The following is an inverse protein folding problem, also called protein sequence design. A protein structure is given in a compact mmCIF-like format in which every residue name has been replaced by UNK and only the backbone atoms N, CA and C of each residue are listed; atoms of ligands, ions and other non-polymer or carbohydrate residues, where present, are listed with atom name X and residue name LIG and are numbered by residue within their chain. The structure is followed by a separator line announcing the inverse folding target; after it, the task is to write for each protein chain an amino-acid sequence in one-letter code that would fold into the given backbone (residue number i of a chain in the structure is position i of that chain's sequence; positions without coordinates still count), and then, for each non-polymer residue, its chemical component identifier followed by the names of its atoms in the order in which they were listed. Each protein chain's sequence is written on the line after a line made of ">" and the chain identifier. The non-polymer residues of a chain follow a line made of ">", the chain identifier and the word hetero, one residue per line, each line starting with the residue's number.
data_IF_883964157216
#
_entry.id   IF_883964157216
#
_cell.length_a   1.000
_cell.length_b   1.000
_cell.length_c   1.000
_cell.angle_alpha   90.00
_cell.angle_beta   90.00
_cell.angle_gamma   90.00
#
_symmetry.space_group_name_H-M   'P 1'
#
loop_
_entity.id
_entity.type
_entity.pdbx_description
1 polymer ?
#
# COMPACT_ATOMS: atom_id res chain seq x y z
N UNK A 1 -20.44 -11.73 18.51
CA UNK A 1 -21.22 -10.62 18.07
C UNK A 1 -20.69 -10.23 16.57
N UNK A 2 -21.47 -10.50 15.50
CA UNK A 2 -21.25 -9.79 13.93
C UNK A 2 -20.46 -8.66 13.96
N UNK A 3 -19.52 -8.42 13.67
CA UNK A 3 -18.47 -7.44 13.14
C UNK A 3 -19.34 -6.29 12.24
N UNK A 4 -19.40 -5.18 12.24
CA UNK A 4 -20.26 -4.74 11.33
C UNK A 4 -19.33 -3.85 10.30
N UNK A 5 -18.93 -4.45 9.19
CA UNK A 5 -17.89 -4.34 8.05
C UNK A 5 -18.85 -3.34 7.45
N UNK A 6 -18.10 -2.46 7.04
CA UNK A 6 -18.49 -1.58 5.75
C UNK A 6 -18.18 -1.77 4.43
N UNK A 7 -18.75 -1.91 3.65
CA UNK A 7 -18.42 -1.81 2.31
C UNK A 7 -17.65 -0.68 1.42
N UNK A 8 -16.44 -1.17 0.96
CA UNK A 8 -15.81 -0.10 0.38
C UNK A 8 -16.59 0.86 -0.77
N UNK A 9 -15.80 1.68 -1.13
CA UNK A 9 -16.74 2.87 -1.85
C UNK A 9 -16.23 2.48 -3.22
N UNK A 10 -16.51 1.19 -3.82
CA UNK A 10 -16.29 0.98 -5.09
C UNK A 10 -16.74 1.93 -6.41
N UNK A 11 -15.33 2.41 -6.99
CA UNK A 11 -15.85 2.99 -8.20
C UNK A 11 -15.55 2.25 -9.61
N UNK A 12 -15.81 2.16 -11.17
CA UNK A 12 -15.50 1.44 -11.73
C UNK A 12 -14.23 1.86 -12.21
N UNK A 13 -13.51 1.60 -12.92
CA UNK A 13 -11.81 1.37 -13.64
C UNK A 13 -11.70 3.13 -14.61
N UNK A 14 -13.11 3.46 -15.16
CA UNK A 14 -13.37 4.45 -15.93
C UNK A 14 -13.78 5.88 -15.25
N UNK A 15 -14.05 5.48 -13.84
CA UNK A 15 -14.16 7.12 -13.06
C UNK A 15 -13.26 7.04 -11.72
N UNK A 16 -12.17 6.07 -12.36
CA UNK A 16 -11.07 6.28 -11.37
C UNK A 16 -10.26 7.81 -10.85
N UNK A 17 -9.48 8.09 -12.25
CA UNK A 17 -8.81 9.19 -12.47
C UNK A 17 -10.12 10.80 -12.01
N UNK A 18 -10.97 10.19 -12.22
CA UNK A 18 -12.00 11.25 -11.88
C UNK A 18 -12.49 11.18 -10.19
N UNK A 19 -12.82 10.27 -9.70
CA UNK A 19 -12.77 10.02 -8.28
C UNK A 19 -12.00 10.49 -7.24
N UNK A 20 -10.20 10.03 -7.76
CA UNK A 20 -9.06 10.87 -7.49
C UNK A 20 -8.41 12.38 -7.43
N UNK A 21 -9.46 12.90 -8.58
CA UNK A 21 -9.38 14.45 -8.71
C UNK A 21 -10.36 15.12 -7.91
N UNK A 22 -11.75 14.47 -7.58
CA UNK A 22 -12.72 15.06 -6.98
C UNK A 22 -12.66 14.71 -5.16
N UNK A 23 -12.09 13.36 -4.80
CA UNK A 23 -12.39 12.87 -3.45
C UNK A 23 -10.88 13.00 -2.77
N UNK A 24 -9.99 12.89 -3.81
CA UNK A 24 -8.47 13.03 -3.22
C UNK A 24 -8.61 11.22 -3.09
N UNK A 25 -9.52 10.39 -3.26
CA UNK A 25 -9.16 8.65 -3.21
C UNK A 25 -9.93 8.17 -4.26
N UNK A 26 -9.52 6.95 -4.75
CA UNK A 26 -10.76 5.97 -4.99
C UNK A 26 -10.28 4.31 -5.10
N UNK A 27 -11.45 3.79 -4.90
CA UNK A 27 -11.27 2.65 -4.42
C UNK A 27 -12.07 1.47 -5.61
N UNK A 28 -10.98 0.75 -6.16
CA UNK A 28 -11.25 -0.31 -7.52
C UNK A 28 -11.68 -1.82 -6.98
N UNK A 29 -12.39 -2.08 -6.80
CA UNK A 29 -12.97 -3.58 -7.04
C UNK A 29 -11.86 -4.36 -8.00
N UNK A 30 -11.84 -5.62 -7.09
CA UNK A 30 -10.34 -6.80 -7.84
C UNK A 30 -10.39 -6.24 -9.65
N UNK A 31 -11.85 -6.71 -9.76
CA UNK A 31 -12.23 -7.16 -11.59
C UNK A 31 -11.67 -6.01 -12.17
N UNK A 32 -11.98 -4.48 -11.73
CA UNK A 32 -11.66 -3.56 -12.27
C UNK A 32 -10.27 -3.37 -12.10
N UNK A 33 -9.42 -3.50 -11.17
CA UNK A 33 -7.91 -3.87 -10.90
C UNK A 33 -7.60 -4.86 -12.30
N UNK A 34 -8.04 -5.91 -12.34
CA UNK A 34 -7.38 -6.56 -13.61
C UNK A 34 -7.52 -5.57 -15.09
N UNK A 35 -8.58 -4.81 -14.78
CA UNK A 35 -8.73 -4.41 -16.40
C UNK A 35 -7.77 -2.53 -16.10
N UNK A 36 -7.78 -2.21 -14.80
CA UNK A 36 -6.81 -1.27 -14.46
C UNK A 36 -5.05 -1.53 -14.89
N UNK A 37 -4.73 -2.73 -14.40
CA UNK A 37 -3.39 -3.17 -14.70
C UNK A 37 -3.51 -4.60 -15.72
N UNK A 38 -3.44 -4.40 -17.31
CA UNK A 38 -3.96 -5.13 -17.76
C UNK A 38 -3.39 -6.67 -17.65
N UNK A 39 -3.77 -7.65 -16.52
CA UNK A 39 -3.68 -8.53 -16.12
C UNK A 39 -4.85 -9.79 -15.78
N UNK A 40 -4.87 -10.56 -15.87
CA UNK A 40 -5.51 -12.24 -15.49
C UNK A 40 -4.95 -11.99 -13.93
N UNK A 41 -6.08 -12.71 -13.29
CA UNK A 41 -6.33 -13.00 -12.01
C UNK A 41 -5.03 -14.14 -11.42
N UNK A 42 -4.64 -14.95 -12.45
CA UNK A 42 -3.50 -15.53 -12.32
C UNK A 42 -2.17 -15.35 -12.19
N UNK A 43 -2.30 -13.90 -13.32
CA UNK A 43 -0.57 -13.23 -13.31
C UNK A 43 -0.91 -12.50 -11.77
N UNK A 44 -1.15 -12.08 -11.32
CA UNK A 44 -2.00 -11.08 -9.77
C UNK A 44 -1.25 -12.18 -8.78
N UNK A 45 -1.83 -13.43 -9.05
CA UNK A 45 -1.44 -14.48 -7.93
C UNK A 45 0.13 -15.22 -8.15
N UNK A 46 0.71 -14.70 -8.91
CA UNK A 46 2.13 -15.56 -8.67
C UNK A 46 2.90 -14.14 -8.41
N UNK A 47 2.48 -13.22 -8.27
CA UNK A 47 3.10 -11.87 -7.54
C UNK A 47 3.12 -12.33 -5.86
N UNK A 48 1.92 -12.83 -5.53
CA UNK A 48 1.51 -12.82 -3.77
C UNK A 48 2.34 -13.88 -3.77
N UNK A 49 2.67 -15.19 -4.34
CA UNK A 49 3.99 -16.10 -3.66
C UNK A 49 5.38 -15.33 -2.88
N UNK A 50 5.45 -13.71 -3.31
CA UNK A 50 6.57 -13.66 -2.82
C UNK A 50 6.02 -12.87 -1.48
N UNK A 51 5.09 -12.87 -0.62
CA UNK A 51 4.53 -12.96 0.45
C UNK A 51 4.91 -14.01 1.67
N UNK A 52 5.44 -14.99 0.98
CA UNK A 52 5.49 -16.44 2.07
C UNK A 52 7.11 -16.35 2.39
N UNK A 53 7.71 -15.29 1.65
CA UNK A 53 9.21 -15.36 2.18
C UNK A 53 9.90 -13.53 2.65
N UNK A 54 8.55 -13.13 3.35
CA UNK A 54 8.77 -12.08 3.97
C UNK A 54 10.02 -11.96 5.31
N UNK A 55 10.90 -11.11 5.14
CA UNK A 55 11.81 -11.48 6.03
C UNK A 55 11.22 -10.49 7.35
N UNK A 56 11.32 -10.56 8.90
CA UNK A 56 10.77 -9.80 9.73
C UNK A 56 10.92 -8.17 9.61
N UNK A 57 10.67 -7.42 9.99
CA UNK A 57 10.83 -5.82 10.19
C UNK A 57 11.94 -5.71 11.45
N UNK A 58 13.04 -5.47 11.42
CA UNK A 58 13.78 -5.15 12.60
C UNK A 58 13.77 -3.88 12.84
N UNK A 59 13.43 -2.71 12.31
CA UNK A 59 12.75 -1.69 12.62
C UNK A 59 11.80 -1.20 13.72
N UNK A 60 10.46 -1.73 14.00
CA UNK A 60 9.85 -1.63 14.99
C UNK A 60 9.69 -1.12 16.22
N UNK A 61 10.04 0.23 16.82
CA UNK A 61 10.27 0.34 17.76
C UNK A 61 9.14 0.28 18.81
N UNK A 62 8.03 0.02 18.38
CA UNK A 62 7.24 -0.59 19.47
C UNK A 62 7.49 -1.98 20.47
N UNK A 63 8.49 -2.86 20.24
CA UNK A 63 8.89 -3.93 20.15
C UNK A 63 7.58 -4.93 19.33
N UNK A 64 7.34 -4.60 18.56
CA UNK A 64 6.67 -5.70 17.75
C UNK A 64 6.73 -6.71 17.01
N UNK A 65 6.51 -7.85 16.47
CA UNK A 65 6.58 -8.72 15.61
C UNK A 65 6.00 -8.71 14.59
N UNK A 66 4.97 -8.03 14.41
CA UNK A 66 3.56 -8.65 13.73
C UNK A 66 4.11 -8.03 12.57
N UNK A 67 5.40 -7.16 12.09
CA UNK A 67 5.51 -6.73 10.74
C UNK A 67 6.70 -7.72 9.71
N UNK A 68 5.99 -8.12 8.76
CA UNK A 68 7.30 -8.72 7.67
C UNK A 68 7.11 -7.58 6.63
N UNK A 69 7.75 -7.79 6.25
CA UNK A 69 8.21 -6.99 4.90
C UNK A 69 9.63 -6.84 3.70
N UNK A 70 9.71 -6.08 2.72
CA UNK A 70 10.27 -6.03 1.72
C UNK A 70 10.48 -4.62 0.91
N UNK A 71 11.47 -4.00 0.43
CA UNK A 71 11.53 -2.94 -0.08
C UNK A 71 12.51 -2.84 -1.08
N UNK A 72 11.95 -2.53 -2.17
CA UNK A 72 12.64 -1.64 -3.50
C UNK A 72 12.19 -0.39 -4.30
N UNK A 73 13.24 0.12 -5.35
CA UNK A 73 12.90 1.52 -5.05
C UNK A 73 12.82 1.78 -6.99
N UNK A 74 12.05 2.23 -7.81
CA UNK A 74 11.74 2.23 -9.38
C UNK A 74 11.77 3.75 -9.33
N UNK A 75 11.98 4.52 -10.37
CA UNK A 75 12.08 5.34 -11.41
C UNK A 75 11.11 4.68 -12.66
N UNK A 76 10.11 5.63 -13.13
CA UNK A 76 8.94 5.76 -14.15
C UNK A 76 9.28 6.84 -15.16
N UNK A 77 9.22 6.65 -16.08
CA UNK A 77 9.54 8.13 -17.18
C UNK A 77 8.66 7.27 -18.37
N UNK A 78 7.52 8.06 -18.44
CA UNK A 78 6.85 7.40 -19.48
C UNK A 78 6.18 6.14 -19.01
N UNK A 79 6.57 5.25 -20.35
CA UNK A 79 6.40 3.81 -20.35
C UNK A 79 7.49 3.02 -19.85
N UNK A 80 9.03 3.67 -19.84
CA UNK A 80 9.89 3.09 -18.96
C UNK A 80 9.77 2.83 -17.86
N UNK A 81 10.58 1.95 -17.16
CA UNK A 81 10.40 0.95 -15.34
C UNK A 81 11.79 0.95 -15.47
N UNK A 82 12.75 1.73 -14.17
CA UNK A 82 14.42 1.18 -13.95
C UNK A 82 14.52 1.03 -12.85
N UNK A 83 14.28 -0.15 -12.06
CA UNK A 83 15.11 -0.28 -11.02
C UNK A 83 16.23 0.49 -10.44
N UNK A 84 15.90 0.79 -9.64
CA UNK A 84 17.43 1.92 -9.15
C UNK A 84 18.32 0.76 -8.16
N UNK A 85 19.46 0.99 -7.67
CA UNK A 85 20.08 0.39 -6.88
C UNK A 85 19.35 0.40 -5.29
N UNK A 86 19.47 -0.62 -4.76
CA UNK A 86 19.52 -0.49 -3.60
C UNK A 86 19.33 0.66 -2.66
N UNK A 87 18.47 0.88 -1.71
CA UNK A 87 18.44 2.06 -1.14
C UNK A 87 17.90 1.67 0.73
N UNK A 88 18.14 2.67 1.63
CA UNK A 88 17.31 2.68 2.46
C UNK A 88 15.76 3.66 2.46
N UNK A 89 14.88 2.94 3.42
CA UNK A 89 13.49 3.65 2.71
C UNK A 89 13.78 4.41 4.14
N UNK A 90 13.62 6.01 3.62
CA UNK A 90 13.78 7.04 5.00
C UNK A 90 12.22 7.73 5.05
N UNK A 91 11.66 8.26 6.25
CA UNK A 91 10.92 9.26 5.89
C UNK A 91 10.69 10.35 6.98
N UNK A 92 10.51 11.28 6.68
CA UNK A 92 10.71 12.74 7.87
C UNK A 92 9.48 12.50 9.81
N UNK A 93 10.28 12.89 10.40
CA UNK A 93 9.45 12.92 11.37
C UNK A 93 8.04 13.05 11.35
N UNK A 94 7.56 14.61 11.00
CA UNK A 94 7.01 15.09 10.10
C UNK A 94 5.68 13.86 9.77
N UNK A 95 5.95 12.90 8.75
CA UNK A 95 5.11 12.14 8.33
C UNK A 95 4.97 10.83 9.09
N UNK A 96 6.23 10.42 9.47
CA UNK A 96 6.14 9.08 10.60
C UNK A 96 6.83 9.05 11.77
N UNK A 97 6.03 9.68 12.84
CA UNK A 97 6.11 10.18 14.65
C UNK A 97 7.19 9.08 15.04
N UNK A 98 6.65 7.70 14.94
CA UNK A 98 7.21 6.53 15.45
C UNK A 98 8.45 6.12 14.84
N UNK A 99 8.45 6.31 13.07
CA UNK A 99 9.49 5.53 12.54
C UNK A 99 10.30 6.36 11.90
N UNK A 100 10.12 7.70 11.78
CA UNK A 100 10.33 8.86 10.98
C UNK A 100 11.45 9.02 11.45
N UNK A 101 12.70 9.70 10.77
CA UNK A 101 14.30 10.64 10.98
C UNK A 101 15.06 9.45 11.31
N UNK A 102 15.08 7.90 10.70
CA UNK A 102 15.91 6.78 10.67
C UNK A 102 16.28 6.01 9.29
N UNK A 103 17.10 6.01 8.73
CA UNK A 103 17.38 4.99 7.60
C UNK A 103 17.30 3.85 7.51
N UNK A 104 16.03 3.14 7.27
CA UNK A 104 15.63 1.74 7.20
C UNK A 104 15.74 0.82 6.26
N UNK A 105 17.29 -0.02 6.54
CA UNK A 105 17.49 -1.08 5.79
C UNK A 105 16.42 -2.09 5.17
N UNK A 106 15.52 -2.01 4.48
CA UNK A 106 14.95 -3.25 4.26
C UNK A 106 15.62 -4.22 3.14
N UNK A 107 15.55 -5.61 3.15
CA UNK A 107 15.95 -6.23 2.64
C UNK A 107 14.97 -6.18 0.87
N UNK A 108 15.36 -6.34 0.36
CA UNK A 108 14.86 -5.91 -1.19
C UNK A 108 14.07 -6.89 -1.77
N UNK A 109 12.89 -6.60 -2.70
CA UNK A 109 11.82 -7.43 -3.11
C UNK A 109 12.40 -9.17 -4.28
N UNK A 110 12.03 -9.94 -4.00
CA UNK A 110 12.21 -10.92 -4.65
C UNK A 110 12.25 -10.93 -6.10
N UNK A 111 13.79 -11.48 -6.85
CA UNK A 111 14.19 -11.15 -8.16
C UNK A 111 13.38 -11.93 -9.29
N UNK A 112 12.98 -13.17 -8.51
CA UNK A 112 11.37 -13.82 -9.73
C UNK A 112 10.19 -13.14 -9.23
N UNK A 113 9.83 -11.91 -8.40
CA UNK A 113 8.63 -11.63 -8.57
C UNK A 113 8.97 -10.46 -9.29
N UNK A 114 9.63 -9.28 -9.20
CA UNK A 114 9.94 -8.30 -10.66
C UNK A 114 10.54 -8.87 -11.55
N UNK A 115 10.47 -10.07 -11.77
CA UNK A 115 10.80 -10.86 -13.21
C UNK A 115 9.88 -10.53 -14.08
N UNK A 116 8.62 -11.14 -13.26
CA UNK A 116 7.16 -10.98 -13.24
C UNK A 116 6.95 -9.96 -14.65
N UNK A 117 5.73 -10.23 -15.77
CA UNK A 117 6.11 -9.03 -16.67
C UNK A 117 4.60 -8.14 -15.99
N UNK A 118 3.98 -9.19 -15.71
CA UNK A 118 2.73 -7.83 -14.58
C UNK A 118 3.26 -7.03 -13.72
N UNK A 119 4.23 -7.40 -13.03
CA UNK A 119 5.19 -6.39 -11.88
C UNK A 119 5.23 -5.03 -13.09
N UNK A 120 5.64 -4.51 -14.44
CA UNK A 120 6.04 -3.86 -14.67
C UNK A 120 4.73 -3.22 -15.19
N UNK A 121 4.13 -3.71 -16.11
CA UNK A 121 2.52 -3.42 -16.26
C UNK A 121 1.72 -2.56 -15.23
N UNK A 122 2.08 -3.05 -13.74
CA UNK A 122 1.34 -2.39 -12.36
C UNK A 122 2.22 -0.99 -12.63
N UNK A 123 3.24 -0.97 -12.25
CA UNK A 123 4.05 0.19 -12.29
C UNK A 123 3.60 1.20 -13.28
N UNK A 124 3.78 0.94 -14.58
CA UNK A 124 3.76 1.57 -15.82
C UNK A 124 2.05 2.29 -15.21
N UNK A 125 1.05 1.18 -15.41
CA UNK A 125 0.18 1.78 -14.83
C UNK A 125 -0.17 3.24 -13.80
N UNK A 126 0.74 2.48 -12.89
CA UNK A 126 0.67 3.65 -11.07
C UNK A 126 1.32 4.92 -11.94
N UNK A 127 2.14 4.98 -12.76
CA UNK A 127 3.11 5.91 -12.97
C UNK A 127 1.93 6.86 -14.13
N UNK A 128 1.16 5.99 -14.62
CA UNK A 128 0.21 6.87 -15.65
C UNK A 128 -1.01 7.42 -15.11
N UNK A 129 -1.28 6.63 -14.17
CA UNK A 129 -2.54 7.36 -12.98
C UNK A 129 -1.85 8.73 -11.99
N UNK A 130 -0.51 8.76 -11.58
CA UNK A 130 0.27 9.89 -11.29
C UNK A 130 0.70 10.62 -11.93
N UNK A 131 0.76 10.71 -13.71
CA UNK A 131 0.87 11.48 -14.48
C UNK A 131 -0.39 12.21 -14.45
N UNK A 132 -1.50 11.66 -15.19
CA UNK A 132 -3.09 11.87 -14.96
C UNK A 132 -3.19 12.85 -13.75
N UNK A 133 -3.11 12.57 -12.61
CA UNK A 133 -3.16 13.52 -11.59
C UNK A 133 -2.63 15.11 -11.67
N UNK A 134 -1.14 14.43 -11.47
CA UNK A 134 0.07 15.70 -11.36
C UNK A 134 1.04 16.25 -12.75
N UNK A 135 0.55 15.64 -13.73
CA UNK A 135 1.15 15.93 -15.15
C UNK A 135 2.36 15.30 -15.36
N UNK A 136 2.93 15.57 -16.31
CA UNK A 136 4.18 14.45 -16.95
C UNK A 136 5.52 14.61 -16.18
N UNK A 137 5.78 13.62 -15.55
CA UNK A 137 7.07 14.03 -15.41
C UNK A 137 7.70 12.59 -14.49
N UNK A 138 8.94 12.29 -14.37
CA UNK A 138 9.45 11.39 -14.07
C UNK A 138 8.83 11.00 -12.18
N UNK A 139 8.70 9.50 -12.24
CA UNK A 139 7.83 9.23 -10.98
C UNK A 139 8.83 8.48 -9.95
N UNK A 140 9.17 8.82 -9.00
CA UNK A 140 10.00 7.99 -7.83
C UNK A 140 9.47 6.99 -6.78
N UNK A 141 9.30 5.77 -7.15
CA UNK A 141 8.43 4.90 -6.66
C UNK A 141 9.08 3.89 -5.41
N UNK A 142 8.47 3.68 -4.46
CA UNK A 142 9.03 2.74 -3.39
C UNK A 142 7.37 1.78 -3.18
N UNK A 143 8.49 0.69 -3.07
CA UNK A 143 7.35 -0.88 -3.72
C UNK A 143 7.51 -1.26 -2.05
N UNK A 144 7.37 -1.96 -1.77
CA UNK A 144 6.37 -2.34 -0.22
C UNK A 144 5.93 -3.68 0.54
N UNK A 145 5.98 -4.73 0.33
CA UNK A 145 5.34 -5.58 0.41
C UNK A 145 5.25 -5.89 1.89
N UNK A 146 4.18 -6.13 2.50
CA UNK A 146 3.91 -5.75 3.85
C UNK A 146 2.93 -7.44 4.21
N UNK A 147 3.23 -7.57 5.35
CA UNK A 147 2.49 -9.14 5.85
C UNK A 147 2.27 -8.37 7.16
N UNK A 148 1.17 -7.90 7.82
CA UNK A 148 0.63 -7.53 9.24
C UNK A 148 0.39 -8.51 9.74
N UNK A 149 1.08 -9.32 10.64
CA UNK A 149 0.22 -10.78 10.98
C UNK A 149 -0.18 -10.29 13.02
N UNK A 150 -0.91 -11.61 13.57
CA UNK A 150 -1.24 -11.58 14.73
C UNK A 150 -0.22 -11.98 15.73
N UNK A 151 1.15 -12.54 15.81
CA UNK A 151 2.12 -13.13 16.60
C UNK A 151 2.03 -13.20 17.66
N UNK A 152 1.56 -11.21 17.94
CA UNK A 152 2.04 -10.66 19.27
C UNK A 152 0.35 -10.66 19.64
N UNK A 153 -0.55 -11.08 19.37
CA UNK A 153 -2.11 -11.26 19.53
C UNK A 153 -2.68 -9.98 18.92
N UNK A 154 -2.37 -8.84 18.68
CA UNK A 154 -2.21 -7.53 17.83
C UNK A 154 -1.25 -7.37 16.97
N UNK A 155 -2.01 -7.22 16.45
CA UNK A 155 -1.02 -6.71 14.63
C UNK A 155 -1.49 -5.38 14.21
N UNK A 156 -0.68 -4.01 13.69
CA UNK A 156 -0.77 -2.64 13.64
C UNK A 156 -0.12 -2.26 12.08
N UNK A 157 -1.26 -2.20 10.62
CA UNK A 157 -1.20 -1.82 10.03
C UNK A 157 -0.31 -0.09 9.80
N UNK A 158 -0.52 0.82 10.80
CA UNK A 158 -0.80 2.16 11.23
C UNK A 158 -0.02 2.19 12.29
N UNK A 159 0.89 1.61 13.10
CA UNK A 159 0.60 1.89 14.02
C UNK A 159 1.21 3.36 15.07
N UNK A 160 1.53 4.07 13.82
CA UNK A 160 1.16 5.45 14.37
C UNK A 160 -0.30 6.84 14.46
N UNK A 161 -0.80 5.52 13.45
CA UNK A 161 -2.48 6.17 13.42
C UNK A 161 -2.71 7.09 12.08
N UNK A 162 -3.80 7.59 11.97
CA UNK A 162 -3.83 8.55 11.15
C UNK A 162 -2.87 9.74 10.37
N UNK A 163 -1.97 9.62 9.12
CA UNK A 163 -0.94 10.27 8.99
C UNK A 163 -1.54 10.36 7.32
N UNK A 164 -0.54 10.78 6.67
CA UNK A 164 0.21 11.18 5.16
C UNK A 164 1.66 10.90 5.21
N UNK A 165 2.29 10.01 3.85
CA UNK A 165 3.20 9.75 3.53
C UNK A 165 4.41 10.12 3.07
N UNK A 166 3.73 11.55 3.02
CA UNK A 166 4.49 13.15 2.17
C UNK A 166 4.86 12.38 0.94
N UNK A 167 3.90 11.78 -0.12
CA UNK A 167 4.12 11.57 -1.54
C UNK A 167 3.39 12.19 -2.14
N UNK A 168 3.03 11.95 -3.54
CA UNK A 168 1.69 12.39 -4.38
C UNK A 168 0.91 11.58 -4.15
N UNK A 169 1.54 10.34 -4.69
CA UNK A 169 0.06 9.26 -4.99
C UNK A 169 0.33 7.85 -3.69
N UNK A 170 -0.38 7.36 -3.43
CA UNK A 170 -0.15 6.21 -2.89
C UNK A 170 -0.75 5.12 -3.49
N UNK A 171 -0.84 3.14 -3.38
CA UNK A 171 -1.59 2.32 -3.84
C UNK A 171 -1.52 1.49 -2.72
N UNK A 172 -2.76 0.90 -2.42
CA UNK A 172 -2.99 -0.16 -1.06
C UNK A 172 -3.84 -1.11 -2.18
N UNK A 173 -2.77 -2.20 -2.32
CA UNK A 173 -3.54 -3.34 -2.89
C UNK A 173 -3.79 -4.61 -1.46
N UNK A 174 -4.81 -4.81 -1.99
CA UNK A 174 -5.23 -5.57 -0.89
C UNK A 174 -4.79 -7.23 -1.26
N UNK A 175 -4.36 -8.25 -0.89
CA UNK A 175 -4.06 -9.50 -1.42
C UNK A 175 -4.50 -10.51 -0.53
N UNK A 176 -4.21 -10.10 0.89
CA UNK A 176 -4.97 -11.44 1.22
C UNK A 176 -4.95 -10.79 2.54
N UNK A 177 -6.55 -11.68 3.35
CA UNK A 177 -6.71 -11.41 4.67
C UNK A 177 -7.24 -12.81 5.20
N UNK A 178 -6.03 -13.31 5.99
CA UNK A 178 -6.84 -14.68 7.22
C UNK A 178 -6.65 -14.65 8.14
N UNK A 179 -7.65 -15.10 8.76
CA UNK A 179 -8.37 -15.70 9.84
C UNK A 179 -8.50 -14.32 10.85
N UNK A 180 -8.54 -13.24 10.48
CA UNK A 180 -8.55 -11.94 11.40
C UNK A 180 -9.51 -10.90 11.35
N UNK A 181 -9.77 -10.11 12.60
CA UNK A 181 -10.53 -9.10 12.52
C UNK A 181 -9.76 -7.68 12.87
N UNK A 182 -11.26 -6.93 12.51
CA UNK A 182 -10.06 -5.59 12.20
C UNK A 182 -10.05 -5.14 10.76
N UNK A 183 -8.89 -4.22 10.61
CA UNK A 183 -7.76 -3.87 9.70
C UNK A 183 -8.81 -3.01 8.81
N UNK A 184 -9.68 -2.24 9.08
CA UNK A 184 -10.49 -1.40 8.64
C UNK A 184 -9.75 0.10 8.39
N UNK A 185 -10.24 0.17 7.03
CA UNK A 185 -9.18 1.39 6.29
C UNK A 185 -10.45 2.59 6.59
N UNK A 186 -9.49 3.69 7.07
CA UNK A 186 -10.06 4.76 7.33
C UNK A 186 -9.70 5.84 6.21
N UNK A 187 -10.45 7.28 5.64
CA UNK A 187 -9.89 8.26 4.75
C UNK A 187 -10.55 9.16 5.03
N UNK A 188 -9.48 10.18 5.38
CA UNK A 188 -10.12 11.50 5.89
C UNK A 188 -9.59 12.43 4.78
N UNK A 189 -10.61 13.81 4.88
CA UNK A 189 -10.60 15.06 3.94
C UNK A 189 -9.04 15.61 5.01
N UNK A 190 -8.11 15.91 4.21
CA UNK A 190 -7.23 17.10 4.99
C UNK A 190 -7.46 18.34 5.40
N UNK A 191 -8.30 18.70 4.70
CA UNK A 191 -8.90 20.24 5.08
C UNK A 191 -10.63 20.28 5.06
N UNK A 192 -10.94 19.27 5.96
CA UNK A 192 -12.33 19.21 6.47
C UNK A 192 -12.72 17.95 7.17
N UNK A 193 -14.04 18.04 7.75
CA UNK A 193 -14.34 17.05 9.04
C UNK A 193 -15.02 15.35 7.51
N UNK A 194 -14.86 15.52 6.56
CA UNK A 194 -15.04 14.06 5.69
C UNK A 194 -14.71 13.32 5.96
N UNK A 195 -15.48 12.51 5.97
CA UNK A 195 -14.14 11.09 5.97
C UNK A 195 -14.87 9.85 5.37
N UNK A 196 -14.01 8.52 5.14
CA UNK A 196 -15.07 7.26 4.83
C UNK A 196 -13.91 6.18 5.38
N UNK A 197 -14.96 5.09 5.83
CA UNK A 197 -14.61 3.97 6.62
C UNK A 197 -15.11 2.77 5.77
N UNK A 198 -14.10 1.69 5.59
CA UNK A 198 -14.44 0.31 5.17
C UNK A 198 -13.55 -0.88 5.05
N UNK A 199 -13.72 -1.61 4.69
CA UNK A 199 -12.57 -2.88 5.08
C UNK A 199 -12.55 -3.34 3.48
N UNK A 200 -11.41 -3.27 2.93
CA UNK A 200 -10.75 -4.18 1.78
C UNK A 200 -11.04 -5.45 2.39
N UNK A 201 -11.74 -6.27 1.67
CA UNK A 201 -12.12 -7.48 1.71
C UNK A 201 -11.23 -8.74 0.60
N UNK A 202 -11.65 -7.88 -0.82
CA UNK A 202 -11.23 -8.74 -1.93
C UNK A 202 -9.71 -8.79 -2.43
N UNK A 203 -9.32 -9.98 -2.29
CA UNK A 203 -7.94 -10.10 -3.05
C UNK A 203 -8.13 -9.28 -4.65
N UNK A 204 -6.78 -8.57 -4.40
CA UNK A 204 -6.01 -7.38 -5.30
C UNK A 204 -7.24 -6.74 -5.52
N UNK A 205 -8.15 -6.04 -4.63
CA UNK A 205 -8.46 -4.28 -4.54
C UNK A 205 -7.97 -3.45 -4.26
N UNK A 206 -8.31 -2.27 -4.64
CA UNK A 206 -7.14 -1.50 -4.55
C UNK A 206 -7.67 0.04 -4.23
N UNK A 207 -6.88 0.42 -3.23
CA UNK A 207 -7.00 1.53 -2.86
C UNK A 207 -6.14 2.66 -3.49
N UNK A 208 -6.78 3.89 -4.13
CA UNK A 208 -5.55 4.93 -4.13
C UNK A 208 -5.48 6.19 -3.84
N UNK A 209 -4.53 6.88 -3.54
CA UNK A 209 -4.64 8.33 -2.36
C UNK A 209 -4.06 9.12 -2.98
N UNK A 210 -4.59 10.45 -3.19
CA UNK A 210 -3.92 11.69 -3.41
C UNK A 210 -3.19 11.95 -2.68
N UNK A 211 -2.00 11.80 -1.49
CA UNK A 211 -1.82 11.63 -0.47
C UNK A 211 -1.39 13.24 0.14
N UNK A 212 -1.41 14.24 -0.44
CA UNK A 212 -1.60 16.05 -0.28
C UNK A 212 -2.76 16.12 0.10
N UNK A 213 -4.09 15.22 -0.28
CA UNK A 213 -5.27 15.82 -0.24
C UNK A 213 -6.50 15.16 0.86
N UNK A 214 -5.43 13.61 1.61
CA UNK A 214 -6.33 12.70 2.37
C UNK A 214 -5.25 12.54 3.26
N UNK A 215 -5.88 12.21 4.60
CA UNK A 215 -5.15 11.25 5.92
C UNK A 215 -5.96 9.97 6.33
N UNK A 216 -4.97 9.17 5.69
CA UNK A 216 -5.19 7.67 6.40
C UNK A 216 -4.86 7.04 7.61
N UNK A 217 -5.88 5.96 7.87
CA UNK A 217 -4.94 4.97 8.50
C UNK A 217 -5.57 4.19 8.45
N UNK A 218 -4.93 2.33 8.80
CA UNK A 218 -5.49 1.09 8.69
C UNK A 218 -6.13 0.69 10.55
N UNK A 219 -7.22 0.43 10.94
CA UNK A 219 -7.37 0.00 12.31
C UNK A 219 -6.46 -1.52 12.52
N UNK A 220 -5.92 -1.39 13.54
CA UNK A 220 -5.52 -2.80 13.99
C UNK A 220 -5.76 -4.39 14.10
N UNK A 221 -5.41 -4.70 13.20
CA UNK A 221 -6.00 -6.71 13.37
C UNK A 221 -6.04 -7.04 14.69
N UNK A 222 -6.46 -8.23 14.67
CA UNK A 222 -6.69 -9.55 16.02
C UNK A 222 -7.00 -10.54 15.40
N UNK A 223 -6.70 -11.87 15.97
CA UNK A 223 -7.20 -13.25 15.50
C UNK A 223 -8.89 -13.06 15.33
N UNK A 224 -9.15 -14.16 14.49
CA UNK A 224 -10.55 -14.45 14.99
C UNK A 224 -10.37 -15.14 15.37
N UNK A 225 -9.85 -15.86 15.83
CA UNK A 225 -9.98 -17.10 17.05
C UNK A 225 -9.03 -16.84 18.06
N UNK A 226 -8.86 -16.59 19.01
CA UNK A 226 -7.79 -16.12 20.38
C UNK A 226 -6.56 -17.55 20.14
N UNK A 227 -5.35 -16.77 20.07
CA UNK A 227 -4.16 -18.18 20.06
C UNK A 227 -4.28 -18.48 18.60
N UNK A 228 -4.90 -18.36 17.76
CA UNK A 228 -4.05 -18.71 16.45
C UNK A 228 -3.49 -17.77 15.49
N UNK A 229 -3.27 -18.13 14.90
CA UNK A 229 -2.40 -16.80 13.53
C UNK A 229 -3.29 -16.18 12.40
N UNK A 230 -3.79 -15.01 12.30
CA UNK A 230 -4.17 -14.31 11.30
C UNK A 230 -3.38 -13.45 10.46
N UNK A 231 -3.24 -13.40 9.71
CA UNK A 231 -2.55 -12.13 8.67
C UNK A 231 -3.22 -10.89 7.89
N UNK A 232 -2.98 -10.01 7.41
CA UNK A 232 -3.46 -9.27 6.15
C UNK A 232 -1.94 -8.65 5.37
N UNK A 233 -1.84 -9.13 4.12
CA UNK A 233 -0.94 -8.86 3.03
C UNK A 233 -1.42 -7.57 2.08
N UNK A 234 -0.82 -6.77 2.54
CA UNK A 234 -0.60 -5.65 1.20
C UNK A 234 0.59 -5.74 0.20
N UNK A 235 0.52 -4.70 -0.80
CA UNK A 235 1.10 -4.18 -1.90
C UNK A 235 1.12 -2.78 -1.26
N UNK A 236 2.23 -1.70 -1.03
CA UNK A 236 1.94 -0.29 -0.67
C UNK A 236 3.25 -0.16 -2.09
N UNK A 237 2.62 1.02 -2.72
CA UNK A 237 3.72 2.01 -3.82
C UNK A 237 2.87 2.99 -3.48
N UNK A 238 4.55 3.77 -3.06
CA UNK A 238 4.27 5.34 -3.43
C UNK A 238 5.32 6.08 -4.49
N UNK A 239 4.47 7.26 -4.84
CA UNK A 239 4.57 8.04 -5.77
C UNK A 239 5.51 9.47 -5.62
N UNK A 240 6.51 9.56 -5.72
CA UNK A 240 6.74 10.70 -5.57
C UNK A 240 7.54 11.52 -6.61
N UNK A 241 7.12 13.03 -6.64
CA UNK A 241 7.56 14.21 -7.96
C UNK A 241 9.31 14.15 -8.24
N UNK A 242 9.92 14.55 -7.04
CA UNK A 242 10.91 15.30 -6.65
C UNK A 242 12.09 14.42 -6.06
N UNK A 243 11.88 12.77 -6.63
CA UNK A 243 13.24 12.17 -6.02
C UNK A 243 13.01 11.37 -4.74
N UNK A 244 13.61 10.28 -4.22
CA UNK A 244 13.30 9.89 -3.18
C UNK A 244 13.18 10.85 -1.91
N UNK A 245 12.55 10.23 -0.66
CA UNK A 245 12.69 10.29 0.49
C UNK A 245 14.11 10.25 1.06
N UNK A 246 14.84 11.30 1.85
CA UNK A 246 15.91 11.29 2.42
C UNK A 246 16.36 11.87 3.52
N UNK A 247 17.13 11.81 4.00
CA UNK A 247 17.78 12.29 5.41
C UNK A 247 18.29 13.72 4.78
#
# INVERSE_FOLDING_TARGET
>A
MSQIAFDPPYVPRSQCDQALAVHGYAVLHADDVMGWVPASREELAQLHRAWDDLPADAYLKDGGRYRRRRHSCFVIEGAQVTQVPHRPHWQPLAYNALHGGMQRWFEPMAADMLALPVWTRLLQRLGATATALHGERPWFVEAHPFRIDTTDGIGRPTPEGAHRDGVDLVAVFMLDRHAIKGGESRVFAADGPAGQRFTLWQPWSLLLLDDARVIHETTPIQPLVPGELGWRDTLVLTCRRDGFQSA
#
